data_IF_895000250634
#
_entry.id   IF_895000250634
#
_cell.length_a   1.000
_cell.length_b   1.000
_cell.length_c   1.000
_cell.angle_alpha   90.00
_cell.angle_beta   90.00
_cell.angle_gamma   90.00
#
_symmetry.space_group_name_H-M   'P 1'
#
loop_
_entity.id
_entity.type
_entity.pdbx_description
1 polymer ?
#
# COMPACT_ATOMS: atom_id res chain seq x y z
N UNK A 1 7.00 17.78 -28.73
CA UNK A 1 6.81 17.14 -27.51
C UNK A 1 7.27 16.01 -26.88
N UNK A 2 8.18 16.17 -25.87
CA UNK A 2 9.25 14.82 -25.81
C UNK A 2 9.22 15.54 -24.15
N UNK A 3 8.77 14.20 -23.15
CA UNK A 3 9.72 14.00 -21.71
C UNK A 3 8.75 13.58 -20.81
N UNK A 4 9.34 12.15 -20.81
CA UNK A 4 9.11 11.27 -19.79
C UNK A 4 9.85 11.14 -18.62
N UNK A 5 9.96 11.87 -17.29
CA UNK A 5 10.17 11.84 -16.41
C UNK A 5 11.62 11.38 -15.73
N UNK A 6 12.73 12.15 -15.57
CA UNK A 6 13.76 12.06 -14.82
C UNK A 6 13.66 11.24 -13.15
N UNK A 7 13.23 10.40 -12.97
CA UNK A 7 13.89 9.60 -11.62
C UNK A 7 15.55 9.04 -11.68
N UNK A 8 16.11 9.46 -11.27
CA UNK A 8 16.31 10.11 -9.94
C UNK A 8 17.11 9.11 -9.24
N UNK A 9 17.94 8.37 -9.32
CA UNK A 9 18.40 7.14 -8.22
C UNK A 9 19.44 7.54 -7.28
N UNK A 10 19.20 8.22 -5.69
CA UNK A 10 19.95 8.30 -4.88
C UNK A 10 19.81 7.30 -4.06
N UNK A 11 21.00 7.60 -3.18
CA UNK A 11 21.85 5.96 -2.68
C UNK A 11 21.08 6.32 -1.22
N UNK A 12 21.33 4.72 -0.60
CA UNK A 12 22.03 4.68 0.82
C UNK A 12 22.17 3.66 1.34
N UNK A 13 23.90 3.79 0.53
CA UNK A 13 24.66 3.17 2.21
C UNK A 13 24.96 2.25 3.51
N UNK A 14 26.34 2.22 3.11
CA UNK A 14 27.32 1.72 3.61
C UNK A 14 26.87 -0.36 3.71
N UNK A 15 27.69 -1.01 3.12
CA UNK A 15 29.52 -0.84 3.46
C UNK A 15 30.08 -1.69 3.66
N UNK A 16 31.07 -2.88 3.09
CA UNK A 16 31.62 -3.52 4.07
C UNK A 16 32.59 -4.54 2.47
N UNK A 17 34.28 -4.36 2.22
CA UNK A 17 34.63 -5.17 1.47
C UNK A 17 34.94 -5.08 0.15
N UNK A 18 36.06 -4.71 -0.16
CA UNK A 18 36.33 -5.11 -1.81
C UNK A 18 37.42 -6.60 -1.42
N UNK A 19 36.85 -7.24 -2.13
CA UNK A 19 37.84 -8.69 -2.56
C UNK A 19 37.26 -9.52 -3.89
N UNK A 20 38.50 -8.57 -5.38
CA UNK A 20 38.24 -9.96 -6.50
C UNK A 20 37.38 -9.84 -7.76
N UNK A 21 37.62 -8.89 -8.21
CA UNK A 21 37.21 -8.88 -9.44
C UNK A 21 37.69 -10.29 -10.24
N UNK A 22 36.97 -11.37 -9.92
CA UNK A 22 37.17 -12.82 -11.20
C UNK A 22 36.43 -12.68 -12.13
N UNK A 23 37.29 -12.78 -13.63
CA UNK A 23 36.55 -12.67 -14.40
C UNK A 23 35.89 -13.71 -14.79
N UNK A 24 34.62 -14.50 -14.47
CA UNK A 24 34.24 -15.81 -14.30
C UNK A 24 33.16 -15.21 -15.95
N UNK A 25 34.22 -16.21 -17.17
CA UNK A 25 33.29 -16.38 -17.77
C UNK A 25 31.77 -17.27 -17.50
N UNK A 26 30.65 -17.16 -18.53
CA UNK A 26 29.75 -17.25 -18.32
C UNK A 26 28.97 -16.90 -17.21
N UNK A 27 28.38 -15.19 -17.38
CA UNK A 27 27.34 -15.04 -16.33
C UNK A 27 25.72 -16.07 -16.47
N UNK A 28 25.74 -16.48 -15.42
CA UNK A 28 25.15 -16.95 -14.99
C UNK A 28 24.02 -16.20 -14.45
N UNK A 29 23.70 -15.28 -14.79
CA UNK A 29 21.98 -14.72 -14.53
C UNK A 29 21.54 -16.35 -14.07
N UNK A 30 20.97 -15.92 -12.75
CA UNK A 30 19.99 -16.75 -11.72
C UNK A 30 18.61 -17.38 -12.74
N UNK A 31 18.49 -18.76 -12.78
CA UNK A 31 17.78 -19.74 -14.16
C UNK A 31 16.01 -18.82 -13.78
N UNK A 32 16.35 -17.92 -13.27
CA UNK A 32 14.53 -17.77 -13.19
C UNK A 32 14.81 -15.94 -14.26
N UNK A 33 15.69 -15.62 -14.69
CA UNK A 33 16.38 -14.49 -15.65
C UNK A 33 15.86 -15.14 -17.05
N UNK A 34 16.07 -16.53 -17.25
CA UNK A 34 16.15 -17.03 -18.58
C UNK A 34 14.97 -17.60 -19.11
N UNK A 35 14.13 -17.56 -20.49
CA UNK A 35 12.60 -18.38 -20.64
C UNK A 35 13.43 -19.35 -21.36
N UNK A 36 13.36 -20.52 -20.44
CA UNK A 36 13.53 -21.85 -21.31
C UNK A 36 12.54 -21.97 -21.93
N UNK A 37 13.29 -22.13 -23.20
CA UNK A 37 11.52 -22.57 -24.34
C UNK A 37 10.97 -23.44 -24.00
N UNK A 38 10.71 -24.14 -22.75
CA UNK A 38 9.89 -25.49 -22.91
C UNK A 38 8.99 -24.69 -21.39
N UNK A 39 9.04 -23.10 -20.77
CA UNK A 39 8.19 -22.83 -19.86
C UNK A 39 7.57 -22.26 -20.59
N UNK A 40 6.29 -22.23 -20.90
CA UNK A 40 5.04 -21.01 -21.32
C UNK A 40 4.80 -20.02 -19.99
N UNK A 41 5.19 -20.95 -18.67
CA UNK A 41 4.58 -20.09 -17.35
C UNK A 41 6.17 -19.96 -16.93
N UNK A 42 6.45 -18.58 -16.89
CA UNK A 42 7.13 -18.11 -15.33
C UNK A 42 6.98 -19.01 -13.89
N UNK A 43 7.96 -19.38 -13.23
CA UNK A 43 8.24 -19.79 -12.10
C UNK A 43 6.79 -18.98 -11.31
N UNK A 44 5.80 -19.79 -10.58
CA UNK A 44 4.54 -18.61 -10.61
C UNK A 44 4.12 -17.58 -10.39
N UNK A 45 4.05 -16.41 -10.55
CA UNK A 45 5.02 -14.76 -10.65
C UNK A 45 4.11 -15.24 -9.03
N UNK A 46 4.52 -14.04 -8.31
CA UNK A 46 3.87 -13.59 -6.85
C UNK A 46 2.89 -13.38 -7.66
N UNK A 47 1.40 -12.89 -7.33
CA UNK A 47 -0.03 -12.29 -7.58
C UNK A 47 -0.07 -10.77 -7.87
N UNK A 48 1.31 -10.47 -7.86
CA UNK A 48 1.64 -8.93 -7.86
C UNK A 48 2.38 -8.83 -9.71
N UNK A 49 2.90 -10.05 -9.87
CA UNK A 49 3.95 -10.18 -11.11
C UNK A 49 3.48 -10.51 -12.15
N UNK A 50 3.95 -10.31 -13.66
CA UNK A 50 3.59 -10.03 -14.86
C UNK A 50 4.85 -10.48 -15.72
N UNK A 51 5.11 -11.56 -16.22
CA UNK A 51 5.96 -11.60 -17.08
C UNK A 51 5.55 -12.02 -18.04
N UNK A 52 6.26 -11.65 -19.44
CA UNK A 52 6.24 -11.93 -20.80
C UNK A 52 7.67 -12.21 -21.15
N UNK A 53 7.81 -13.34 -22.39
CA UNK A 53 9.39 -13.66 -22.72
C UNK A 53 8.99 -13.51 -24.22
N UNK A 54 10.26 -12.95 -24.38
CA UNK A 54 10.42 -12.05 -25.78
C UNK A 54 11.05 -12.87 -26.44
N UNK A 55 11.31 -13.02 -27.97
CA UNK A 55 11.51 -13.50 -29.08
C UNK A 55 13.15 -13.52 -28.97
N UNK A 56 13.88 -12.74 -28.00
CA UNK A 56 15.18 -12.43 -27.73
C UNK A 56 15.21 -13.52 -26.79
N UNK A 57 14.41 -14.24 -25.91
CA UNK A 57 14.92 -15.30 -24.70
C UNK A 57 14.89 -14.38 -23.22
N UNK A 58 14.26 -12.97 -23.24
CA UNK A 58 15.08 -12.00 -22.17
C UNK A 58 13.17 -11.60 -21.16
N UNK A 59 13.13 -12.01 -20.16
CA UNK A 59 11.66 -11.75 -19.75
C UNK A 59 11.70 -10.73 -19.48
N UNK A 60 10.35 -9.88 -19.87
CA UNK A 60 10.22 -8.46 -19.39
C UNK A 60 8.93 -8.95 -18.66
N UNK A 61 9.52 -8.19 -16.76
CA UNK A 61 8.39 -8.54 -16.00
C UNK A 61 7.88 -7.09 -15.62
N UNK A 62 6.55 -7.14 -15.26
CA UNK A 62 5.61 -5.45 -14.81
C UNK A 62 4.99 -6.37 -13.52
N UNK A 63 5.63 -5.45 -12.33
CA UNK A 63 5.48 -5.51 -10.95
C UNK A 63 4.53 -4.44 -10.53
N UNK A 64 3.17 -4.92 -10.48
CA UNK A 64 2.21 -4.07 -9.76
C UNK A 64 2.65 -3.32 -8.00
N UNK A 65 2.37 -1.93 -8.18
CA UNK A 65 2.73 -1.24 -7.15
C UNK A 65 1.01 -0.79 -6.81
N UNK A 66 0.75 -1.45 -5.47
CA UNK A 66 -0.75 -1.22 -4.75
C UNK A 66 -1.06 0.26 -4.52
N UNK A 67 -1.77 0.87 -4.90
CA UNK A 67 -2.41 2.39 -4.47
C UNK A 67 -2.65 2.15 -2.80
N UNK A 68 -2.63 2.92 -2.12
CA UNK A 68 -2.95 2.63 -0.61
C UNK A 68 -3.96 2.36 -0.39
N UNK A 69 -4.46 1.53 0.20
CA UNK A 69 -5.69 0.77 0.66
C UNK A 69 -6.88 2.14 1.20
N UNK A 70 -7.60 2.61 0.59
CA UNK A 70 -8.97 3.60 1.40
C UNK A 70 -9.68 3.48 2.87
N UNK A 71 -8.84 2.48 3.28
CA UNK A 71 -9.47 1.83 4.46
C UNK A 71 -8.29 1.74 5.42
N UNK A 72 -8.50 1.09 6.65
CA UNK A 72 -7.32 1.13 7.84
C UNK A 72 -8.13 -0.39 8.29
N UNK A 73 -8.27 -1.24 7.46
CA UNK A 73 -8.99 -2.64 7.79
C UNK A 73 -8.41 -3.21 6.53
N UNK A 74 -7.76 -2.88 5.41
CA UNK A 74 -7.29 -3.21 4.42
C UNK A 74 -7.59 -5.30 4.10
N UNK A 75 -8.14 -5.70 3.97
CA UNK A 75 -7.80 -7.48 3.86
C UNK A 75 -6.94 -8.11 2.75
N UNK A 76 -6.00 -8.62 2.84
CA UNK A 76 -4.89 -9.54 2.02
C UNK A 76 -5.65 -10.57 1.73
N UNK A 77 -6.03 -11.10 0.64
CA UNK A 77 -6.56 -12.51 0.26
C UNK A 77 -5.48 -13.37 -0.97
N UNK A 78 -5.46 -14.38 -0.05
CA UNK A 78 -4.40 -15.17 -1.10
C UNK A 78 -4.85 -15.30 -2.57
N UNK A 79 -4.17 -15.23 -3.46
CA UNK A 79 -4.65 -14.93 -4.69
C UNK A 79 -5.03 -13.85 -5.32
N UNK A 80 -4.66 -12.49 -4.84
CA UNK A 80 -4.80 -11.31 -5.11
C UNK A 80 -3.36 -10.72 -4.54
N UNK A 81 -2.82 -9.99 -5.53
CA UNK A 81 -1.96 -8.78 -4.86
C UNK A 81 -2.37 -7.52 -4.61
N UNK A 82 -3.30 -6.85 -4.60
CA UNK A 82 -3.52 -6.18 -3.80
C UNK A 82 -4.70 -6.30 -2.93
N UNK A 83 -4.61 -5.39 -1.34
CA UNK A 83 -5.56 -5.40 -0.43
C UNK A 83 -7.09 -4.72 -0.96
N UNK A 84 -7.77 -5.47 -0.52
CA UNK A 84 -8.80 -4.91 -0.73
C UNK A 84 -9.50 -4.29 0.80
N UNK A 85 -10.98 -3.30 0.39
CA UNK A 85 -11.46 -2.94 1.38
C UNK A 85 -12.83 -3.47 1.82
N UNK A 86 -13.15 -4.54 2.41
CA UNK A 86 -14.45 -5.51 2.26
C UNK A 86 -15.81 -4.59 2.59
N UNK A 87 -15.71 -3.65 3.58
CA UNK A 87 -16.74 -2.85 4.20
C UNK A 87 -16.65 -1.39 3.47
N UNK A 88 -16.02 -1.16 2.21
CA UNK A 88 -15.80 0.15 1.74
C UNK A 88 -14.77 1.08 2.50
N UNK A 89 -14.25 2.65 1.93
CA UNK A 89 -13.60 3.53 2.78
C UNK A 89 -13.95 3.56 4.31
N UNK A 90 -12.81 3.71 4.84
CA UNK A 90 -12.90 4.04 6.40
C UNK A 90 -11.91 4.95 7.18
N UNK A 91 -11.89 5.21 8.25
CA UNK A 91 -10.81 5.50 9.23
C UNK A 91 -11.17 5.04 10.30
N UNK A 92 -9.91 5.57 11.57
CA UNK A 92 -10.38 4.89 12.72
C UNK A 92 -10.97 6.45 12.88
N UNK A 93 -11.91 6.54 14.51
CA UNK A 93 -12.47 7.51 14.81
C UNK A 93 -11.65 8.83 15.75
N UNK A 94 -10.48 8.09 16.24
CA UNK A 94 -9.43 8.74 17.05
C UNK A 94 -7.75 8.27 17.06
N UNK A 95 -7.00 8.48 17.80
CA UNK A 95 -5.74 8.30 17.50
C UNK A 95 -5.36 7.20 18.15
N UNK A 96 -6.13 6.10 19.13
CA UNK A 96 -5.82 4.74 20.07
C UNK A 96 -6.04 3.86 19.13
N UNK A 97 -6.91 4.50 17.86
CA UNK A 97 -6.99 3.08 16.65
C UNK A 97 -7.57 1.57 16.59
N UNK A 98 -8.64 2.21 18.00
CA UNK A 98 -9.20 0.97 18.44
C UNK A 98 -10.61 0.97 17.74
N UNK A 99 -11.62 2.44 17.05
CA UNK A 99 -12.42 2.50 16.71
C UNK A 99 -12.53 2.50 15.07
N UNK A 100 -13.10 1.68 14.24
CA UNK A 100 -13.07 2.33 12.85
C UNK A 100 -14.74 2.89 12.31
N UNK A 101 -14.25 3.83 11.41
CA UNK A 101 -15.90 4.65 10.88
C UNK A 101 -15.77 4.61 9.66
N UNK A 102 -17.43 4.41 9.22
CA UNK A 102 -17.17 4.78 7.87
C UNK A 102 -16.88 6.12 6.88
N UNK A 103 -16.54 6.18 5.78
CA UNK A 103 -16.06 7.49 5.04
C UNK A 103 -17.23 7.95 4.60
N UNK A 104 -17.38 9.32 4.09
CA UNK A 104 -17.86 10.38 3.81
C UNK A 104 -19.06 11.06 5.22
N UNK A 105 -20.33 10.71 5.41
CA UNK A 105 -21.31 11.58 6.11
C UNK A 105 -20.65 11.44 7.80
N UNK A 106 -21.01 12.19 8.24
CA UNK A 106 -20.35 12.54 10.14
C UNK A 106 -21.68 11.70 10.86
N UNK A 107 -20.98 10.63 11.15
CA UNK A 107 -21.29 9.81 12.52
C UNK A 107 -21.47 10.27 14.10
N UNK A 108 -22.09 9.82 14.77
CA UNK A 108 -22.13 10.07 16.22
C UNK A 108 -21.32 8.70 16.68
N UNK A 109 -20.20 9.20 17.62
CA UNK A 109 -19.20 8.51 17.93
C UNK A 109 -19.40 8.40 19.74
N UNK A 110 -19.99 9.58 20.24
CA UNK A 110 -19.93 9.46 21.74
C UNK A 110 -21.47 10.69 21.44
N UNK A 111 -22.12 10.57 22.34
CA UNK A 111 -23.46 11.11 22.79
C UNK A 111 -23.31 12.98 21.95
N UNK A 112 -21.95 13.60 22.08
CA UNK A 112 -21.66 14.58 21.91
C UNK A 112 -20.58 15.12 20.65
N UNK A 113 -19.98 13.82 20.65
CA UNK A 113 -18.79 13.74 19.64
C UNK A 113 -19.21 13.45 18.27
N UNK A 114 -19.16 14.01 16.83
CA UNK A 114 -19.76 13.59 15.78
C UNK A 114 -18.16 13.65 14.99
N UNK A 115 -17.78 12.91 14.37
CA UNK A 115 -16.57 12.53 13.49
C UNK A 115 -16.88 11.73 11.66
N UNK A 116 -16.31 12.75 11.28
CA UNK A 116 -16.31 12.39 9.83
C UNK A 116 -14.88 11.80 8.76
N UNK A 117 -14.96 10.87 8.51
CA UNK A 117 -13.65 10.21 7.98
C UNK A 117 -13.95 11.36 6.88
N UNK A 118 -12.32 11.69 6.14
CA UNK A 118 -11.88 12.21 5.08
C UNK A 118 -12.76 11.32 3.39
N UNK A 119 -12.89 11.52 2.65
CA UNK A 119 -13.75 10.90 1.59
C UNK A 119 -13.04 10.82 -0.22
N UNK A 120 -11.80 11.12 0.61
CA UNK A 120 -10.94 11.44 -0.76
C UNK A 120 -10.80 12.55 -1.67
N UNK A 121 -11.60 13.11 -1.15
CA UNK A 121 -11.72 15.06 -1.63
C UNK A 121 -11.39 15.92 -0.81
N UNK A 122 -10.92 15.33 0.13
CA UNK A 122 -10.31 16.41 1.41
C UNK A 122 -8.89 16.35 1.28
N UNK A 123 -8.06 17.11 0.95
CA UNK A 123 -6.66 17.36 1.17
C UNK A 123 -6.17 16.99 2.14
N UNK A 124 -5.48 16.07 1.45
CA UNK A 124 -4.09 14.99 2.84
C UNK A 124 -4.33 13.30 3.32
N UNK A 125 -5.84 13.14 2.48
CA UNK A 125 -6.50 11.58 2.83
C UNK A 125 -4.62 10.72 1.96
N UNK A 126 -4.45 11.11 1.10
CA UNK A 126 -3.70 10.21 0.33
C UNK A 126 -1.82 10.58 1.04
N UNK A 127 -1.89 11.75 1.72
CA UNK A 127 -0.79 11.87 3.08
C UNK A 127 -0.79 10.83 3.69
N UNK A 128 -1.70 10.03 4.34
CA UNK A 128 -1.91 9.18 5.57
C UNK A 128 -2.75 9.38 6.75
N UNK A 129 -3.04 11.05 6.29
CA UNK A 129 -4.48 10.93 7.70
C UNK A 129 -5.38 9.90 7.54
N UNK A 130 -5.32 8.83 8.49
CA UNK A 130 -6.32 7.74 8.66
C UNK A 130 -6.90 8.16 9.62
N UNK A 131 -7.39 9.30 10.53
CA UNK A 131 -7.86 9.36 11.35
C UNK A 131 -9.08 10.61 11.02
N UNK A 132 -10.45 10.49 11.66
CA UNK A 132 -11.74 11.23 11.30
C UNK A 132 -10.99 12.91 12.09
N UNK A 133 -12.02 13.49 11.33
CA UNK A 133 -12.12 14.77 11.89
C UNK A 133 -13.63 14.94 13.29
N UNK A 134 -13.06 14.92 14.17
CA UNK A 134 -14.08 15.21 15.33
C UNK A 134 -14.51 16.29 15.49
N UNK A 135 -15.70 16.80 15.91
CA UNK A 135 -16.15 17.95 16.37
C UNK A 135 -17.17 17.35 18.08
N UNK A 136 -17.15 17.92 18.85
CA UNK A 136 -17.52 17.63 20.06
C UNK A 136 -19.24 19.34 20.26
N UNK A 137 -19.97 19.03 20.80
CA UNK A 137 -21.47 19.98 20.08
C UNK A 137 -20.76 20.55 21.76
N UNK A 138 -21.09 21.95 21.84
CA UNK A 138 -20.40 23.21 23.04
C UNK A 138 -21.52 23.08 24.21
N UNK A 139 -22.42 22.66 23.88
CA UNK A 139 -23.66 22.39 25.04
C UNK A 139 -23.62 20.82 25.38
N UNK A 140 -22.76 20.40 25.15
CA UNK A 140 -23.41 18.79 25.74
C UNK A 140 -23.38 18.84 27.00
N UNK A 141 -24.10 17.94 28.20
CA UNK A 141 -24.17 17.61 29.25
C UNK A 141 -22.86 16.51 29.52
N UNK A 142 -22.50 17.10 31.33
CA UNK A 142 -21.56 15.61 31.42
C UNK A 142 -21.81 14.83 31.24
N UNK A 143 -20.98 13.83 30.66
CA UNK A 143 -21.58 12.14 30.99
C UNK A 143 -20.94 11.98 32.18
N UNK A 144 -21.94 11.44 33.31
CA UNK A 144 -21.45 11.73 34.86
C UNK A 144 -20.78 10.29 34.86
N UNK A 145 -19.38 10.25 35.06
CA UNK A 145 -18.84 9.46 35.02
C UNK A 145 -18.43 9.06 36.85
N UNK A 146 -19.38 8.50 37.16
CA UNK A 146 -19.58 7.83 38.57
C UNK A 146 -20.39 6.79 37.95
N UNK A 147 -19.84 5.96 38.45
CA UNK A 147 -19.84 4.65 39.57
C UNK A 147 -19.16 3.04 38.80
N UNK A 148 -17.97 2.89 38.69
CA UNK A 148 -17.31 1.81 39.11
C UNK A 148 -16.00 1.51 40.15
#
# INVERSE_FOLDING_TARGET
MGNRDRFSSSPRVGGLAAHGVVPILGSHLPLWDRCTAQAITPPRPSECEQCTCDPDGIARCLVADCAPPPCVNAVYETGQCCPTCQEGPNCYADRSRTRVIPAGAAVWVEPCTRCRCHNGQDTGYWEGNRVAKCERLRNCPPLDRHNS
#
